data_IF_400449904393
#
_entry.id   IF_400449904393
#
_cell.length_a   1.000
_cell.length_b   1.000
_cell.length_c   1.000
_cell.angle_alpha   90.00
_cell.angle_beta   90.00
_cell.angle_gamma   90.00
#
_symmetry.space_group_name_H-M   'P 1'
#
loop_
_entity.id
_entity.type
_entity.pdbx_description
1 polymer ?
#
# COMPACT_ATOMS: atom_id res chain seq x y z
N UNK A 1 -25.48 14.00 4.55
CA UNK A 1 -25.44 12.75 4.33
C UNK A 1 -23.21 12.07 4.74
N UNK A 2 -23.09 11.38 5.19
CA UNK A 2 -21.66 10.94 5.32
C UNK A 2 -20.72 10.65 4.06
N UNK A 3 -19.78 11.79 3.96
CA UNK A 3 -18.65 11.27 2.45
C UNK A 3 -18.11 9.79 2.31
N UNK A 4 -19.11 9.12 1.01
CA UNK A 4 -18.72 7.95 1.03
C UNK A 4 -17.12 7.47 0.58
N UNK A 5 -16.57 8.57 -0.05
CA UNK A 5 -15.01 8.57 -0.12
C UNK A 5 -14.30 9.15 1.25
N UNK A 6 -13.62 8.26 1.96
CA UNK A 6 -12.86 8.54 2.55
C UNK A 6 -11.44 9.52 2.58
N UNK A 7 -10.43 8.95 3.44
CA UNK A 7 -9.29 9.70 2.91
C UNK A 7 -8.27 8.34 2.28
N UNK A 8 -8.50 7.33 2.20
CA UNK A 8 -8.07 6.15 1.55
C UNK A 8 -9.51 5.08 0.97
N UNK A 9 -9.95 5.77 -0.35
CA UNK A 9 -11.27 4.82 -1.03
C UNK A 9 -12.42 5.32 0.11
N UNK A 10 -13.07 3.77 -0.15
CA UNK A 10 -14.24 3.48 0.67
C UNK A 10 -14.38 2.74 1.42
N UNK A 11 -14.30 2.82 2.42
CA UNK A 11 -14.35 1.63 3.62
C UNK A 11 -15.55 1.75 4.89
N UNK A 12 -15.60 0.64 5.54
CA UNK A 12 -16.58 0.18 6.04
C UNK A 12 -16.90 -1.20 6.36
N UNK A 13 -18.03 -1.26 7.47
CA UNK A 13 -18.20 -2.44 7.91
C UNK A 13 -18.99 -3.57 6.46
N UNK A 14 -18.39 -4.61 6.67
CA UNK A 14 -19.05 -5.74 5.71
C UNK A 14 -20.28 -5.92 6.18
N UNK A 15 -21.19 -5.77 4.88
CA UNK A 15 -22.41 -5.97 4.53
C UNK A 15 -23.74 -5.20 5.36
N UNK A 16 -23.36 -3.71 5.80
CA UNK A 16 -23.60 -3.02 5.99
C UNK A 16 -23.26 -1.79 5.34
N UNK A 17 -22.26 -1.16 5.31
CA UNK A 17 -21.72 -0.36 4.76
C UNK A 17 -20.85 -0.03 3.41
N UNK A 18 -20.19 -1.46 3.49
CA UNK A 18 -19.76 -1.93 2.33
C UNK A 18 -20.40 -3.37 1.96
N UNK A 19 -21.31 -3.23 0.90
CA UNK A 19 -22.58 -4.52 0.46
C UNK A 19 -21.58 -4.85 -0.82
N UNK A 20 -22.31 -5.93 -1.28
CA UNK A 20 -22.03 -6.19 -2.58
C UNK A 20 -22.41 -5.84 -3.78
N UNK A 21 -23.83 -5.12 -3.12
CA UNK A 21 -24.55 -4.15 -4.05
C UNK A 21 -23.97 -3.03 -4.24
N UNK A 22 -23.10 -2.28 -3.51
CA UNK A 22 -22.18 -1.49 -3.35
C UNK A 22 -21.36 -1.66 -4.10
N UNK A 23 -20.55 -2.64 -4.24
CA UNK A 23 -19.16 -2.84 -5.08
C UNK A 23 -19.73 -2.88 -6.71
N UNK A 24 -20.82 -3.63 -6.63
CA UNK A 24 -21.53 -3.64 -8.06
C UNK A 24 -21.57 -2.45 -8.91
N UNK A 25 -22.37 -1.77 -8.10
CA UNK A 25 -22.18 -0.37 -8.40
C UNK A 25 -21.19 0.01 -9.20
N UNK A 26 -20.45 0.71 -7.81
CA UNK A 26 -18.68 0.83 -8.21
C UNK A 26 -18.09 0.56 -9.13
N UNK A 27 -18.29 -0.74 -9.71
CA UNK A 27 -18.00 -1.69 -11.13
C UNK A 27 -18.48 -1.01 -12.14
N UNK A 28 -19.79 -0.67 -11.62
CA UNK A 28 -20.40 -0.61 -13.10
C UNK A 28 -19.92 1.18 -13.13
N UNK A 29 -19.85 1.92 -12.15
CA UNK A 29 -19.90 3.32 -12.84
C UNK A 29 -18.17 3.34 -13.04
N UNK A 30 -17.11 2.74 -12.58
CA UNK A 30 -15.44 3.03 -12.60
C UNK A 30 -16.10 2.04 -14.54
N UNK A 31 -16.58 1.57 -14.98
CA UNK A 31 -16.36 0.57 -16.40
C UNK A 31 -17.17 1.69 -17.34
N UNK A 32 -17.87 2.02 -16.90
CA UNK A 32 -19.13 3.17 -17.24
C UNK A 32 -18.10 5.10 -17.75
N UNK A 33 -17.21 5.02 -16.82
CA UNK A 33 -16.20 6.22 -16.72
C UNK A 33 -15.17 6.16 -17.82
N UNK A 34 -14.57 4.95 -17.65
CA UNK A 34 -13.27 3.97 -18.54
C UNK A 34 -13.96 3.14 -19.46
N UNK A 35 -14.33 3.51 -20.58
CA UNK A 35 -15.03 2.50 -21.38
C UNK A 35 -14.15 1.71 -22.06
N UNK A 36 -13.98 0.74 -22.34
CA UNK A 36 -12.58 -0.08 -23.17
C UNK A 36 -11.27 -0.16 -22.30
N UNK A 37 -11.60 0.67 -21.46
CA UNK A 37 -9.99 0.31 -20.02
C UNK A 37 -10.04 -1.36 -19.77
N UNK A 38 -8.46 -1.38 -19.44
CA UNK A 38 -8.34 -2.90 -18.39
C UNK A 38 -7.93 -2.39 -17.03
N UNK A 39 -8.64 -3.27 -16.00
CA UNK A 39 -8.90 -3.31 -14.56
C UNK A 39 -7.91 -4.11 -14.12
N UNK A 40 -6.99 -4.13 -13.48
CA UNK A 40 -6.23 -5.03 -12.48
C UNK A 40 -7.24 -5.03 -11.23
N UNK A 41 -7.83 -6.67 -10.64
CA UNK A 41 -8.42 -6.24 -9.41
C UNK A 41 -7.50 -7.08 -8.20
N UNK A 42 -7.34 -6.53 -7.17
CA UNK A 42 -6.75 -7.59 -6.32
C UNK A 42 -7.25 -7.49 -4.98
N UNK A 43 -7.09 -8.09 -3.87
CA UNK A 43 -7.58 -8.19 -2.49
C UNK A 43 -6.41 -7.92 -1.53
N UNK A 44 -6.89 -8.00 -0.35
CA UNK A 44 -6.14 -8.65 1.47
C UNK A 44 -6.67 -10.23 1.25
N UNK A 45 -6.54 -10.08 2.50
CA UNK A 45 -7.01 -12.25 2.63
C UNK A 45 -8.09 -12.19 3.45
N UNK A 46 -9.17 -10.86 3.60
CA UNK A 46 -10.38 -11.17 4.40
C UNK A 46 -11.20 -12.03 3.76
N UNK A 47 -11.83 -12.84 4.39
CA UNK A 47 -13.03 -13.88 3.56
C UNK A 47 -13.89 -12.91 2.98
N UNK A 48 -14.67 -11.40 3.37
CA UNK A 48 -15.39 -10.80 2.56
C UNK A 48 -14.56 -10.44 0.94
N UNK A 49 -13.33 -10.54 0.98
CA UNK A 49 -12.91 -10.04 -0.22
C UNK A 49 -13.23 -10.73 -1.93
N UNK A 50 -13.40 -11.96 -1.44
CA UNK A 50 -14.07 -12.87 -2.66
C UNK A 50 -15.40 -12.48 -2.96
N UNK A 51 -16.12 -12.17 -1.85
CA UNK A 51 -17.81 -11.44 -2.49
C UNK A 51 -17.27 -10.03 -2.87
N UNK A 52 -16.82 -9.41 -2.87
CA UNK A 52 -16.56 -8.13 -3.11
C UNK A 52 -15.70 -7.76 -4.39
N UNK A 53 -14.67 -8.58 -4.67
CA UNK A 53 -14.04 -8.48 -5.98
C UNK A 53 -15.06 -8.95 -6.97
N UNK A 54 -16.12 -10.27 -6.83
CA UNK A 54 -17.00 -10.91 -7.74
C UNK A 54 -17.64 -9.96 -8.23
N UNK A 55 -18.48 -9.01 -7.22
CA UNK A 55 -19.54 -7.94 -7.02
C UNK A 55 -18.72 -6.97 -8.08
N UNK A 56 -17.17 -6.13 -8.22
CA UNK A 56 -16.81 -4.97 -8.46
C UNK A 56 -16.25 -5.79 -9.81
N UNK A 57 -16.09 -6.79 -10.34
CA UNK A 57 -16.07 -7.89 -11.79
C UNK A 57 -17.31 -7.37 -12.42
N UNK A 58 -18.20 -7.72 -11.73
CA UNK A 58 -19.34 -7.93 -12.40
C UNK A 58 -20.01 -7.03 -13.07
N UNK A 59 -19.36 -5.92 -12.06
CA UNK A 59 -19.61 -4.14 -12.52
C UNK A 59 -19.19 -4.01 -13.48
N UNK A 60 -17.70 -4.10 -13.80
CA UNK A 60 -16.88 -3.82 -14.54
C UNK A 60 -17.18 -4.22 -16.04
N UNK A 61 -17.88 -5.56 -15.77
CA UNK A 61 -17.67 -6.50 -17.28
C UNK A 61 -19.12 -6.27 -17.75
N UNK A 62 -20.14 -5.29 -16.65
CA UNK A 62 -21.33 -5.45 -17.55
C UNK A 62 -21.06 -3.79 -18.28
N UNK A 63 -20.31 -3.25 -18.03
CA UNK A 63 -20.09 -2.25 -18.98
C UNK A 63 -18.78 -1.97 -19.81
N UNK A 64 -18.58 -3.73 -20.48
CA UNK A 64 -17.20 -3.49 -21.26
C UNK A 64 -15.85 -3.56 -20.96
N UNK A 65 -15.70 -3.41 -19.56
CA UNK A 65 -14.22 -3.44 -19.17
C UNK A 65 -13.81 -4.74 -19.28
N UNK A 66 -12.14 -5.36 -19.55
CA UNK A 66 -11.65 -5.99 -19.34
C UNK A 66 -11.34 -6.14 -18.12
N UNK A 67 -11.28 -7.46 -17.43
CA UNK A 67 -11.19 -7.21 -15.60
C UNK A 67 -10.10 -8.87 -15.83
N UNK A 68 -8.58 -8.52 -14.79
CA UNK A 68 -7.58 -9.39 -14.64
C UNK A 68 -7.13 -9.36 -13.46
N UNK A 69 -8.15 -10.52 -12.55
CA UNK A 69 -7.77 -11.04 -11.33
C UNK A 69 -6.43 -11.40 -10.87
N UNK A 70 -6.11 -10.70 -9.75
CA UNK A 70 -4.64 -10.87 -9.31
C UNK A 70 -4.48 -11.39 -8.24
N UNK A 71 -5.50 -11.77 -7.60
CA UNK A 71 -6.01 -12.78 -6.27
C UNK A 71 -5.27 -11.67 -5.32
N UNK A 72 -4.74 -12.55 -4.25
CA UNK A 72 -3.94 -11.76 -2.98
C UNK A 72 -3.14 -11.45 -3.16
N UNK A 73 -2.85 -9.79 -3.10
CA UNK A 73 -1.39 -8.90 -3.19
C UNK A 73 -1.51 -7.78 -2.78
N UNK A 74 -0.40 -7.10 -2.44
CA UNK A 74 -0.38 -6.07 -1.13
C UNK A 74 -1.03 -4.54 -2.51
N UNK A 75 -1.71 -3.60 -1.32
CA UNK A 75 -1.87 -2.00 -2.22
C UNK A 75 -1.18 -1.81 -3.28
N UNK A 76 0.01 -1.52 -2.44
CA UNK A 76 1.25 -0.94 -3.56
C UNK A 76 1.57 -1.86 -4.57
N UNK A 77 1.77 -3.38 -4.45
CA UNK A 77 2.02 -3.96 -6.12
C UNK A 77 0.77 -3.65 -7.00
N UNK A 78 -0.65 -3.93 -7.14
CA UNK A 78 -1.41 -2.88 -7.27
C UNK A 78 -1.31 -1.86 -8.40
N UNK A 79 -0.84 -0.79 -7.46
CA UNK A 79 0.02 0.60 -7.98
C UNK A 79 0.70 0.48 -8.82
N UNK A 80 2.02 -0.34 -8.71
CA UNK A 80 3.22 -0.63 -9.44
C UNK A 80 3.09 -1.02 -10.79
N UNK A 81 1.75 -2.35 -10.62
CA UNK A 81 1.48 -2.76 -11.55
C UNK A 81 0.46 -2.46 -13.26
N UNK A 82 -0.40 -1.55 -12.27
CA UNK A 82 -0.96 -0.22 -12.90
C UNK A 82 -0.28 0.56 -13.75
N UNK A 83 0.71 1.14 -13.27
CA UNK A 83 1.70 2.02 -14.18
C UNK A 83 2.35 0.95 -15.09
N UNK A 84 2.96 0.26 -14.69
CA UNK A 84 3.60 -0.69 -15.43
C UNK A 84 2.57 -0.74 -17.01
N UNK A 85 1.68 -1.33 -16.61
CA UNK A 85 0.97 -1.54 -17.66
C UNK A 85 -0.17 -0.55 -18.29
N UNK A 86 0.26 0.55 -17.36
CA UNK A 86 -0.89 1.56 -18.21
C UNK A 86 -2.14 1.02 -18.23
N UNK A 87 -2.69 0.94 -17.09
CA UNK A 87 -4.11 0.46 -17.06
C UNK A 87 -4.88 1.01 -15.70
N UNK A 88 -5.67 1.04 -15.00
CA UNK A 88 -6.49 0.82 -14.16
C UNK A 88 -6.65 -0.23 -12.98
N UNK A 89 -7.00 0.34 -11.71
CA UNK A 89 -6.80 -0.66 -10.39
C UNK A 89 -7.69 -0.76 -9.78
N UNK A 90 -8.22 -1.73 -9.07
CA UNK A 90 -9.20 -2.10 -8.19
C UNK A 90 -8.39 -2.42 -6.75
N UNK A 91 -8.24 -2.41 -5.78
CA UNK A 91 -8.07 -2.75 -4.56
C UNK A 91 -8.88 -3.19 -3.64
N UNK A 92 -9.24 -4.69 -3.04
CA UNK A 92 -10.72 -4.42 -1.59
C UNK A 92 -9.55 -5.10 -0.62
N UNK A 93 -10.19 -3.89 -0.17
CA UNK A 93 -8.64 -4.02 1.62
C UNK A 93 -9.27 -2.64 2.30
N UNK A 94 -9.37 -3.01 3.66
CA UNK A 94 -9.41 -1.94 4.99
C UNK A 94 -7.95 -1.52 5.05
N UNK A 95 -6.89 -2.03 4.97
CA UNK A 95 -5.54 -1.69 5.31
C UNK A 95 -5.15 -2.21 6.95
N UNK A 96 -5.31 -2.20 8.07
CA UNK A 96 -4.84 -2.71 9.28
C UNK A 96 -6.09 -2.30 10.22
N UNK A 97 -7.25 -2.56 9.41
CA UNK A 97 -8.57 -2.85 10.51
C UNK A 97 -9.27 -4.33 10.20
N UNK A 98 -9.97 -4.69 11.43
CA UNK A 98 -10.41 -5.97 11.39
C UNK A 98 -10.85 -6.38 10.74
N UNK A 99 -10.83 -8.06 10.25
CA UNK A 99 -11.79 -8.35 9.31
C UNK A 99 -13.03 -8.06 8.95
N UNK A 100 -13.66 -7.72 9.68
CA UNK A 100 -15.19 -7.28 9.74
C UNK A 100 -15.43 -6.04 8.92
N UNK A 101 -14.33 -5.55 8.27
CA UNK A 101 -14.26 -4.22 7.70
C UNK A 101 -13.51 -4.47 6.48
N UNK A 102 -14.10 -3.81 5.54
CA UNK A 102 -13.24 -4.48 4.39
C UNK A 102 -13.37 -2.20 3.40
N UNK A 103 -12.86 -2.60 2.30
CA UNK A 103 -12.64 -1.35 1.59
C UNK A 103 -12.74 -1.22 0.03
N UNK A 104 -12.39 -0.35 -0.90
CA UNK A 104 -12.58 -0.18 -2.53
C UNK A 104 -11.40 0.70 -2.44
N UNK A 105 -10.44 0.70 -2.80
CA UNK A 105 -9.47 1.14 -3.31
C UNK A 105 -9.24 1.61 -4.86
N UNK A 106 -9.39 2.58 -5.56
CA UNK A 106 -9.21 2.68 -7.42
C UNK A 106 -8.12 3.24 -7.89
N UNK A 107 -7.11 3.00 -8.38
CA UNK A 107 -6.01 3.58 -9.11
C UNK A 107 -5.90 3.90 -10.08
N UNK A 108 -5.55 4.99 -10.97
CA UNK A 108 -5.29 5.29 -12.53
C UNK A 108 -3.68 5.36 -12.59
N UNK A 109 -3.57 4.47 -13.51
CA UNK A 109 -2.00 4.78 -13.94
C UNK A 109 -0.63 4.66 -12.87
N UNK A 110 -1.14 3.97 -11.65
CA UNK A 110 -0.39 3.60 -10.63
C UNK A 110 -1.07 4.33 -9.18
N UNK A 111 -1.21 5.83 -9.77
CA UNK A 111 -1.93 6.98 -8.38
C UNK A 111 -3.53 6.58 -8.08
N UNK A 112 -3.40 7.06 -7.08
CA UNK A 112 -5.36 7.21 -6.44
C UNK A 112 -5.61 8.21 -7.16
N UNK A 113 -7.35 7.98 -7.22
CA UNK A 113 -8.12 9.02 -8.13
C UNK A 113 -7.72 10.59 -7.66
N UNK A 114 -8.40 11.29 -8.08
CA UNK A 114 -8.10 12.85 -7.68
C UNK A 114 -9.56 12.80 -6.72
N UNK A 115 -9.67 13.97 -6.46
CA UNK A 115 -11.52 14.70 -5.86
C UNK A 115 -11.97 14.41 -6.59
N UNK A 116 -11.84 15.09 -7.80
CA UNK A 116 -12.75 15.41 -9.11
C UNK A 116 -13.44 14.14 -9.58
N UNK A 117 -12.49 12.88 -9.93
CA UNK A 117 -12.89 11.95 -9.76
C UNK A 117 -13.87 10.67 -9.10
N UNK A 118 -13.43 11.44 -7.56
CA UNK A 118 -14.13 10.89 -6.42
C UNK A 118 -15.10 11.66 -6.54
N UNK A 119 -15.37 12.96 -6.77
CA UNK A 119 -16.77 13.48 -6.76
C UNK A 119 -17.87 13.20 -8.03
N UNK A 120 -17.23 12.70 -8.88
CA UNK A 120 -17.94 12.40 -10.16
C UNK A 120 -18.53 10.79 -10.12
N UNK A 121 -17.77 9.85 -9.51
CA UNK A 121 -18.20 8.67 -9.20
C UNK A 121 -19.42 8.64 -8.37
N UNK A 122 -19.28 9.53 -7.03
CA UNK A 122 -20.04 9.43 -6.16
C UNK A 122 -21.69 10.19 -6.54
N UNK A 123 -21.16 11.25 -7.55
CA UNK A 123 -22.61 11.88 -7.92
C UNK A 123 -23.36 10.56 -8.97
N UNK A 124 -22.88 9.63 -10.08
CA UNK A 124 -23.38 8.75 -10.49
C UNK A 124 -23.73 7.68 -9.41
N UNK A 125 -23.43 7.30 -8.79
CA UNK A 125 -23.61 6.43 -7.62
C UNK A 125 -25.25 7.11 -6.88
N UNK A 126 -25.09 8.02 -6.78
CA UNK A 126 -26.59 8.58 -6.18
C UNK A 126 -27.26 8.83 -7.38
N UNK A 127 -27.18 9.06 -8.23
CA UNK A 127 -28.29 9.24 -9.08
C UNK A 127 -28.63 8.09 -9.64
N UNK A 128 -27.54 6.87 -9.94
CA UNK A 128 -28.17 5.53 -10.53
C UNK A 128 -28.43 5.55 -12.25
N UNK A 129 -27.88 6.14 -12.38
CA UNK A 129 -28.03 7.06 -14.07
C UNK A 129 -27.10 6.07 -15.16
N UNK A 130 -26.69 5.33 -14.94
CA UNK A 130 -25.58 4.26 -15.61
C UNK A 130 -26.31 3.49 -16.57
N UNK A 131 -26.29 4.21 -18.42
CA UNK A 131 -26.63 3.61 -19.10
C UNK A 131 -25.89 2.17 -18.98
N UNK A 132 -27.08 1.19 -20.07
CA UNK A 132 -26.39 -0.21 -20.33
C UNK A 132 -25.63 -0.44 -21.71
N UNK A 133 -24.31 -0.93 -21.23
CA UNK A 133 -23.58 -1.34 -22.18
C UNK A 133 -23.95 -2.58 -22.95
N UNK A 134 -23.73 -2.31 -24.09
CA UNK A 134 -24.37 -3.90 -24.84
C UNK A 134 -22.81 -4.49 -25.21
N UNK A 135 -21.67 -4.55 -24.97
CA UNK A 135 -20.34 -4.91 -25.00
C UNK A 135 -20.46 -5.71 -23.86
N UNK A 136 -19.95 -6.40 -23.65
CA UNK A 136 -19.55 -7.22 -21.80
C UNK A 136 -18.13 -7.12 -22.18
N UNK A 137 -17.43 -6.94 -21.20
CA UNK A 137 -15.85 -7.37 -20.68
C UNK A 137 -15.68 -8.60 -20.18
N UNK A 138 -14.44 -9.11 -20.50
CA UNK A 138 -14.08 -10.19 -20.55
C UNK A 138 -12.82 -10.50 -19.26
N UNK A 139 -13.13 -11.92 -18.57
CA UNK A 139 -12.63 -11.77 -17.12
C UNK A 139 -11.23 -13.11 -17.40
N UNK A 140 -10.15 -12.45 -16.81
CA UNK A 140 -8.93 -13.03 -17.32
C UNK A 140 -8.27 -13.42 -15.57
N UNK A 141 -8.06 -14.79 -14.86
CA UNK A 141 -6.82 -14.81 -14.15
C UNK A 141 -5.61 -14.48 -14.29
N UNK A 142 -5.16 -13.78 -13.71
CA UNK A 142 -3.67 -12.81 -13.86
C UNK A 142 -2.91 -13.66 -12.66
N UNK A 143 -2.41 -14.71 -12.34
CA UNK A 143 -1.58 -15.75 -11.53
C UNK A 143 -0.19 -15.24 -11.46
N UNK A 144 0.55 -14.31 -13.24
CA UNK A 144 1.71 -14.00 -12.47
C UNK A 144 1.93 -12.91 -11.99
N UNK A 145 0.48 -11.70 -11.59
CA UNK A 145 0.71 -10.94 -10.96
C UNK A 145 1.47 -10.73 -9.71
N UNK A 146 1.67 -11.98 -8.96
CA UNK A 146 2.50 -12.16 -7.77
C UNK A 146 4.21 -12.43 -8.15
N UNK A 147 4.11 -13.05 -9.10
CA UNK A 147 5.86 -12.90 -9.54
C UNK A 147 6.29 -11.62 -9.76
N UNK A 148 5.53 -10.97 -11.09
CA UNK A 148 6.05 -9.76 -11.64
C UNK A 148 6.30 -8.69 -10.60
N UNK A 149 5.55 -8.62 -9.38
CA UNK A 149 5.91 -7.58 -8.89
C UNK A 149 6.98 -7.81 -7.60
N UNK A 150 7.05 -9.06 -7.48
CA UNK A 150 8.55 -9.80 -6.84
C UNK A 150 9.50 -9.09 -7.70
N UNK A 151 9.64 -9.41 -8.91
CA UNK A 151 10.56 -9.04 -9.66
C UNK A 151 10.83 -8.01 -10.16
N UNK A 152 9.90 -7.06 -10.24
CA UNK A 152 9.95 -5.81 -10.55
C UNK A 152 10.67 -4.80 -8.83
N UNK A 153 10.00 -5.04 -7.84
CA UNK A 153 10.86 -5.23 -6.33
C UNK A 153 12.59 -5.61 -6.33
N UNK A 154 12.73 -6.89 -6.39
CA UNK A 154 13.69 -7.28 -6.54
C UNK A 154 14.91 -6.68 -7.44
N UNK A 155 14.66 -6.53 -8.82
CA UNK A 155 15.34 -5.84 -9.74
C UNK A 155 15.75 -4.11 -9.32
N UNK A 156 14.83 -3.80 -8.06
CA UNK A 156 15.12 -2.18 -7.85
C UNK A 156 16.16 -2.38 -6.90
N UNK A 157 16.50 -3.23 -6.00
CA UNK A 157 17.84 -3.06 -4.91
C UNK A 157 18.24 -4.29 -5.23
N UNK A 158 18.83 -5.10 -6.44
CA UNK A 158 19.66 -6.43 -6.86
C UNK A 158 21.24 -5.70 -6.49
N UNK A 159 21.38 -4.91 -6.76
CA UNK A 159 22.69 -4.14 -6.19
C UNK A 159 23.34 -3.62 -4.86
N UNK A 160 21.89 -4.03 -4.01
CA UNK A 160 22.50 -4.02 -2.19
C UNK A 160 22.51 -5.23 -1.85
N UNK A 161 24.28 -5.34 -1.10
CA UNK A 161 24.36 -6.63 -0.67
C UNK A 161 23.64 -7.08 0.95
N UNK A 162 22.77 -7.28 0.64
CA UNK A 162 21.97 -7.86 2.20
C UNK A 162 22.57 -8.94 3.33
N UNK A 163 22.81 -9.90 2.67
CA UNK A 163 23.55 -11.06 3.06
C UNK A 163 24.17 -10.76 4.50
N UNK A 164 23.50 -12.29 5.20
CA UNK A 164 24.07 -12.24 6.75
C UNK A 164 23.07 -11.04 7.83
N UNK A 165 22.03 -10.42 7.06
CA UNK A 165 21.27 -9.95 7.66
C UNK A 165 20.17 -10.99 7.99
N UNK A 166 19.48 -11.11 9.49
CA UNK A 166 18.34 -11.60 10.20
C UNK A 166 17.23 -10.77 10.27
N UNK A 167 16.41 -11.45 9.43
CA UNK A 167 15.03 -10.66 9.53
C UNK A 167 14.05 -10.93 9.83
N UNK A 168 13.18 -10.56 11.15
CA UNK A 168 11.70 -11.28 11.16
C UNK A 168 10.85 -10.46 10.57
N UNK A 169 9.69 -11.17 10.10
CA UNK A 169 8.78 -10.42 9.31
C UNK A 169 7.47 -11.05 9.89
N UNK A 170 6.26 -10.02 10.21
CA UNK A 170 4.89 -9.81 10.86
C UNK A 170 4.43 -9.44 9.35
N UNK A 171 3.60 -10.29 8.85
CA UNK A 171 2.90 -10.09 7.77
C UNK A 171 1.06 -9.56 8.02
N UNK A 172 1.16 -9.68 8.96
CA UNK A 172 0.01 -9.38 9.64
C UNK A 172 -1.22 -10.33 9.04
N UNK A 173 -1.03 -11.45 8.67
CA UNK A 173 -1.52 -12.59 8.19
C UNK A 173 -2.38 -11.84 7.07
N UNK A 174 -1.67 -10.62 6.46
CA UNK A 174 -2.12 -10.07 5.12
C UNK A 174 -2.00 -10.01 3.83
N UNK A 175 -1.53 -8.76 2.78
CA UNK A 175 -1.48 -9.40 1.30
C UNK A 175 -0.03 -9.50 1.36
N UNK A 176 0.46 -9.23 1.81
CA UNK A 176 2.31 -9.59 2.07
C UNK A 176 2.80 -10.78 2.36
N UNK A 177 1.59 -11.88 2.46
CA UNK A 177 2.18 -12.96 3.40
C UNK A 177 2.80 -14.00 2.51
N UNK A 178 3.06 -13.86 1.40
CA UNK A 178 3.86 -14.61 0.27
C UNK A 178 5.19 -13.22 -0.34
N UNK A 179 4.71 -12.37 -0.77
CA UNK A 179 5.28 -11.50 -1.58
C UNK A 179 6.76 -10.48 -0.88
N UNK A 180 6.68 -10.40 0.52
CA UNK A 180 7.75 -9.70 1.02
C UNK A 180 8.52 -10.91 1.33
N UNK A 181 8.14 -12.76 2.14
CA UNK A 181 9.31 -12.97 2.44
C UNK A 181 10.19 -13.75 0.90
N UNK A 182 9.21 -13.43 -0.13
CA UNK A 182 10.22 -13.71 -1.22
C UNK A 182 11.57 -12.94 -2.02
N UNK A 183 10.66 -12.03 -1.89
CA UNK A 183 11.39 -10.57 -2.27
C UNK A 183 12.75 -10.67 -1.24
N UNK A 184 12.64 -10.38 0.18
CA UNK A 184 13.67 -10.44 0.89
C UNK A 184 14.77 -12.04 1.17
N UNK A 185 14.22 -13.08 0.72
CA UNK A 185 14.82 -14.07 0.29
C UNK A 185 15.63 -14.05 -0.93
N UNK A 186 15.21 -13.71 -2.69
CA UNK A 186 15.29 -13.91 -3.23
C UNK A 186 16.55 -12.68 -3.19
N UNK A 187 16.56 -11.51 -2.26
CA UNK A 187 17.30 -10.45 -1.95
C UNK A 187 18.83 -10.94 -1.10
N UNK A 188 18.60 -12.65 -0.88
CA UNK A 188 19.84 -12.76 0.27
C UNK A 188 19.65 -12.49 1.41
N UNK A 189 18.26 -12.14 2.00
CA UNK A 189 18.14 -11.83 3.81
C UNK A 189 17.92 -12.77 3.86
N UNK A 190 18.45 -13.49 5.54
CA UNK A 190 17.69 -14.86 6.26
C UNK A 190 16.68 -14.43 6.55
N UNK A 191 15.75 -14.88 6.50
CA UNK A 191 14.09 -14.42 6.73
C UNK A 191 13.17 -15.57 7.59
N UNK A 192 13.05 -14.89 9.06
CA UNK A 192 12.09 -15.68 10.27
C UNK A 192 10.53 -15.03 9.39
N UNK A 193 9.45 -15.95 8.89
CA UNK A 193 8.00 -15.58 8.71
C UNK A 193 7.31 -15.82 9.88
N UNK A 194 6.41 -14.75 10.22
CA UNK A 194 5.49 -14.50 11.45
C UNK A 194 4.06 -14.20 10.83
N UNK A 195 3.13 -14.69 11.37
CA UNK A 195 1.65 -14.11 10.98
C UNK A 195 1.33 -14.32 9.64
N UNK A 196 1.54 -15.40 8.70
CA UNK A 196 1.79 -15.48 7.28
C UNK A 196 0.65 -16.68 6.73
N UNK A 197 -0.08 -17.24 7.93
CA UNK A 197 -1.23 -17.64 7.76
C UNK A 197 -2.45 -17.64 7.88
N UNK A 198 -3.33 -16.55 6.60
CA UNK A 198 -4.22 -15.89 6.45
C UNK A 198 -5.53 -17.47 6.45
N UNK A 199 -6.61 -17.30 7.37
CA UNK A 199 -7.46 -18.09 7.42
C UNK A 199 -8.76 -17.15 7.23
N UNK A 200 -8.84 -15.98 6.77
CA UNK A 200 -9.78 -14.82 6.53
C UNK A 200 -10.47 -14.17 7.53
N UNK A 201 -10.09 -14.47 8.62
CA UNK A 201 -10.59 -13.79 10.25
C UNK A 201 -9.18 -13.52 10.85
N UNK A 202 -8.01 -14.26 10.71
CA UNK A 202 -6.82 -13.18 11.47
C UNK A 202 -6.48 -12.48 10.71
N UNK A 203 -6.51 -11.78 9.62
CA UNK A 203 -5.95 -10.61 9.28
C UNK A 203 -5.91 -9.12 10.22
N UNK A 204 -4.78 -8.35 10.75
CA UNK A 204 -4.35 -7.90 11.90
C UNK A 204 -4.87 -7.88 13.42
N UNK A 205 -5.23 -9.41 13.82
CA UNK A 205 -5.86 -10.04 14.69
C UNK A 205 -4.26 -9.91 15.97
N UNK A 206 -3.93 -8.97 16.93
CA UNK A 206 -2.97 -8.80 17.47
C UNK A 206 -1.19 -9.03 17.15
N UNK A 207 -1.31 -8.52 15.63
CA UNK A 207 -0.24 -8.98 14.90
C UNK A 207 0.08 -7.35 13.96
N UNK A 208 1.03 -7.70 13.48
CA UNK A 208 1.15 -6.68 12.49
C UNK A 208 1.77 -5.01 12.64
N UNK A 209 1.62 -4.01 11.98
CA UNK A 209 2.14 -3.18 12.10
C UNK A 209 1.53 -2.31 13.71
N UNK A 210 0.21 -2.80 14.05
CA UNK A 210 -0.49 -1.70 15.30
C UNK A 210 0.28 -2.43 16.07
N UNK A 211 0.19 -3.76 16.35
CA UNK A 211 0.97 -4.73 17.48
C UNK A 211 2.24 -4.87 17.37
N UNK A 212 3.34 -4.01 17.09
CA UNK A 212 4.82 -4.03 16.93
C UNK A 212 5.32 -4.89 18.17
N UNK A 213 4.24 -4.98 19.67
CA UNK A 213 5.22 -5.59 20.64
C UNK A 213 4.85 -7.18 20.73
N UNK A 214 4.22 -7.61 19.54
CA UNK A 214 3.89 -9.02 18.99
C UNK A 214 5.13 -9.92 18.49
N UNK A 215 5.65 -9.33 17.33
CA UNK A 215 7.12 -9.48 17.04
C UNK A 215 8.00 -9.23 18.07
N UNK A 216 8.26 -8.12 18.33
CA UNK A 216 9.56 -7.27 19.76
C UNK A 216 9.38 -8.86 20.83
N UNK A 217 8.32 -9.14 21.08
CA UNK A 217 8.63 -10.02 22.29
C UNK A 217 9.03 -11.72 21.72
N UNK A 218 9.01 -11.91 20.69
CA UNK A 218 9.56 -13.33 20.09
C UNK A 218 10.31 -13.04 19.01
N UNK A 219 11.66 -12.10 18.89
CA UNK A 219 12.52 -11.69 18.45
C UNK A 219 13.36 -12.22 19.26
N UNK A 220 14.10 -13.15 18.30
CA UNK A 220 15.64 -13.71 19.24
C UNK A 220 16.82 -14.15 18.02
N UNK A 221 17.85 -13.18 18.70
CA UNK A 221 18.83 -13.21 17.48
C UNK A 221 18.38 -12.78 16.32
N UNK A 222 17.71 -11.82 16.29
CA UNK A 222 17.12 -11.06 14.91
C UNK A 222 18.10 -9.66 14.71
N UNK A 223 18.41 -9.71 13.75
CA UNK A 223 18.89 -7.99 13.68
C UNK A 223 17.65 -7.12 13.79
N UNK A 224 16.78 -7.43 12.93
CA UNK A 224 16.13 -6.41 12.42
C UNK A 224 14.42 -7.05 12.94
N UNK A 225 13.48 -6.22 12.60
CA UNK A 225 11.55 -7.10 12.65
C UNK A 225 11.23 -5.84 11.15
N UNK A 226 10.51 -7.04 10.66
CA UNK A 226 9.37 -6.28 9.48
C UNK A 226 8.09 -6.33 9.79
N UNK A 227 7.44 -5.14 9.98
CA UNK A 227 5.67 -5.29 10.49
C UNK A 227 5.26 -4.98 9.53
N UNK A 228 4.28 -5.67 8.53
CA UNK A 228 3.15 -4.84 7.55
C UNK A 228 2.00 -4.82 8.19
N UNK A 229 1.00 -3.57 7.82
CA UNK A 229 -0.16 -3.79 8.29
C UNK A 229 -1.06 -4.92 6.80
N UNK A 230 -2.03 -5.50 7.01
CA UNK A 230 -3.24 -6.01 6.27
C UNK A 230 -2.89 -6.10 4.87
N UNK A 231 -2.69 -4.88 4.19
CA UNK A 231 -2.42 -4.61 3.26
C UNK A 231 -1.53 -3.90 2.26
N UNK A 232 -0.37 -3.98 2.79
CA UNK A 232 1.40 -3.88 3.20
C UNK A 232 1.71 -2.53 2.71
N UNK A 233 0.89 -1.65 2.96
CA UNK A 233 0.96 0.02 2.54
C UNK A 233 1.42 0.49 3.50
N UNK A 234 1.83 0.18 5.04
CA UNK A 234 2.94 0.68 6.12
C UNK A 234 3.74 -0.33 6.19
N UNK A 235 4.98 -0.19 6.80
CA UNK A 235 6.02 -0.40 7.30
C UNK A 235 6.41 0.27 8.71
N UNK A 236 6.44 -0.83 10.01
CA UNK A 236 6.78 -0.16 11.19
C UNK A 236 8.14 -1.37 11.53
N UNK A 237 9.38 -1.17 12.17
CA UNK A 237 10.41 -1.72 12.22
C UNK A 237 10.91 -1.65 13.88
N UNK A 238 11.34 -2.77 13.45
CA UNK A 238 12.10 -3.04 15.49
C UNK A 238 13.24 -3.13 15.27
N UNK A 239 14.03 -2.45 15.83
CA UNK A 239 15.29 -2.45 16.30
C UNK A 239 16.11 -4.03 16.66
N UNK A 240 17.21 -4.37 16.58
CA UNK A 240 17.81 -5.09 17.69
C UNK A 240 17.56 -5.20 18.92
N UNK A 241 17.28 -4.03 19.66
CA UNK A 241 17.51 -3.92 20.99
C UNK A 241 15.78 -3.74 21.12
N UNK A 242 14.92 -4.50 20.38
CA UNK A 242 13.36 -4.89 20.37
C UNK A 242 12.51 -3.76 20.29
N UNK A 243 13.49 -2.50 19.93
CA UNK A 243 12.59 -1.12 20.04
C UNK A 243 11.91 -0.72 19.05
N UNK A 244 11.07 -0.13 19.04
CA UNK A 244 10.20 0.23 17.71
C UNK A 244 10.68 1.43 17.08
N UNK A 245 10.56 1.53 15.73
CA UNK A 245 10.91 2.69 14.94
C UNK A 245 9.68 2.51 14.00
N UNK A 246 9.15 3.94 14.53
CA UNK A 246 8.03 4.12 13.53
C UNK A 246 8.29 4.67 12.14
N UNK A 247 7.03 5.83 11.55
CA UNK A 247 7.61 6.30 10.58
C UNK A 247 8.07 7.68 10.56
N UNK A 248 8.08 8.14 11.14
CA UNK A 248 8.79 9.67 11.84
C UNK A 248 10.54 9.37 12.20
N UNK A 249 10.47 8.13 12.78
CA UNK A 249 11.96 8.06 13.02
C UNK A 249 12.67 7.38 11.47
N UNK A 250 11.61 6.60 10.87
CA UNK A 250 12.21 5.96 9.69
C UNK A 250 12.63 7.01 8.38
N UNK A 251 10.96 8.15 8.39
CA UNK A 251 11.43 9.24 7.91
C UNK A 251 13.01 9.98 7.69
N UNK A 252 12.92 10.30 9.70
CA UNK A 252 14.68 10.78 9.62
C UNK A 252 15.61 10.30 9.37
N UNK A 253 15.77 9.27 9.38
CA UNK A 253 17.03 8.24 8.75
C UNK A 253 17.09 8.32 7.91
N UNK A 254 16.51 8.65 7.14
CA UNK A 254 16.44 7.81 5.33
C UNK A 254 16.66 9.29 4.95
N UNK A 255 16.03 10.13 5.41
CA UNK A 255 15.94 11.65 4.90
C UNK A 255 17.14 11.97 4.03
N UNK A 256 18.58 12.11 5.53
CA UNK A 256 20.13 12.30 5.35
C UNK A 256 20.44 11.36 4.37
N UNK A 257 20.30 9.92 4.45
CA UNK A 257 21.16 9.17 3.67
C UNK A 257 20.14 9.27 2.28
N UNK A 258 19.12 9.37 2.20
CA UNK A 258 18.86 9.66 0.60
C UNK A 258 19.44 11.12 0.05
N UNK A 259 19.87 12.15 1.17
CA UNK A 259 20.47 13.46 0.21
C UNK A 259 21.83 13.21 0.00
N UNK A 260 22.59 12.17 0.75
CA UNK A 260 24.03 11.80 0.51
C UNK A 260 24.11 11.10 -0.79
N UNK A 261 22.91 10.26 -1.00
CA UNK A 261 22.53 9.72 -2.46
C UNK A 261 22.05 10.36 -3.57
N UNK A 262 21.57 11.67 -3.48
CA UNK A 262 21.05 12.35 -4.63
C UNK A 262 19.88 12.23 -4.55
N UNK A 263 18.92 10.75 -3.90
CA UNK A 263 17.91 11.11 -4.25
C UNK A 263 16.65 11.89 -3.09
N UNK A 264 17.23 13.23 -2.85
CA UNK A 264 16.25 14.29 -1.90
C UNK A 264 16.06 15.00 -2.80
N UNK A 265 15.27 15.21 -3.75
CA UNK A 265 15.55 16.87 -4.46
C UNK A 265 15.09 17.65 -3.85
N UNK A 266 15.59 18.92 -3.57
CA UNK A 266 15.09 20.22 -3.11
C UNK A 266 14.89 20.21 -1.61
N UNK A 267 15.96 19.07 -1.28
CA UNK A 267 16.50 18.34 0.20
C UNK A 267 14.85 18.44 1.15
N UNK A 268 13.97 17.90 0.55
CA UNK A 268 12.71 18.12 0.88
C UNK A 268 11.76 16.87 1.73
N UNK A 269 11.43 17.23 2.80
CA UNK A 269 10.36 15.54 3.28
C UNK A 269 9.13 16.40 3.51
N UNK A 270 7.78 15.54 2.76
CA UNK A 270 6.72 15.57 3.60
C UNK A 270 5.85 14.80 4.34
N UNK A 271 5.32 15.05 5.24
CA UNK A 271 4.34 14.81 6.15
C UNK A 271 3.32 15.37 6.38
N UNK A 272 2.76 14.68 7.80
CA UNK A 272 0.94 15.65 8.02
C UNK A 272 1.37 16.56 9.35
N UNK A 273 0.38 16.71 9.34
CA UNK A 273 0.45 17.83 10.68
C UNK A 273 0.51 16.78 11.95
N UNK A 274 0.60 15.54 12.33
CA UNK A 274 0.86 14.46 13.19
C UNK A 274 2.31 13.70 13.54
N UNK A 275 2.68 13.83 12.42
CA UNK A 275 4.32 14.17 12.66
C UNK A 275 5.30 14.77 13.59
N UNK A 276 5.76 14.01 14.67
CA UNK A 276 6.38 14.85 16.19
C UNK A 276 7.13 15.65 15.47
N UNK A 277 7.37 16.88 16.34
CA UNK A 277 8.13 18.01 16.18
C UNK A 277 9.66 17.75 16.32
N UNK A 278 9.89 16.52 16.84
CA UNK A 278 11.41 16.53 16.87
C UNK A 278 11.86 15.92 15.55
N UNK A 279 11.31 15.30 14.36
CA UNK A 279 11.56 14.99 13.38
C UNK A 279 11.58 16.22 12.55
N UNK A 280 10.88 17.01 12.37
CA UNK A 280 10.94 18.71 11.72
C UNK A 280 12.11 19.58 12.77
N UNK A 281 12.66 19.14 13.66
CA UNK A 281 13.50 19.40 14.44
C UNK A 281 15.08 19.05 13.56
N UNK A 282 15.20 17.86 13.73
CA UNK A 282 16.29 16.48 13.39
C UNK A 282 16.43 17.40 11.91
N UNK A 283 15.44 17.18 11.12
CA UNK A 283 15.56 17.67 9.61
C UNK A 283 16.04 18.75 9.37
N UNK A 284 15.63 19.84 10.28
CA UNK A 284 16.54 21.05 10.08
C UNK A 284 18.07 21.42 10.05
N UNK A 285 17.98 20.73 11.28
CA UNK A 285 19.19 20.85 11.55
C UNK A 285 20.16 19.84 10.79
N UNK A 286 19.46 18.74 9.82
CA UNK A 286 20.30 18.25 8.33
C UNK A 286 20.32 19.40 7.28
N UNK A 287 19.90 20.56 7.43
CA UNK A 287 19.28 21.47 6.40
C UNK A 287 18.35 20.36 5.66
N UNK A 288 17.65 19.89 5.87
CA UNK A 288 16.09 19.48 5.00
C UNK A 288 14.96 20.21 5.15
N UNK A 289 14.31 20.48 4.83
CA UNK A 289 13.17 21.28 4.90
C UNK A 289 11.66 20.39 5.01
N UNK A 290 10.99 20.41 6.28
CA UNK A 290 10.09 19.61 6.38
C UNK A 290 8.92 20.42 5.66
N UNK A 291 7.65 20.01 5.03
CA UNK A 291 6.57 20.51 4.49
C UNK A 291 5.67 19.47 5.17
N UNK A 292 4.61 20.22 5.76
CA UNK A 292 3.18 19.57 6.38
C UNK A 292 2.25 19.71 5.67
N UNK A 293 1.28 19.13 5.74
CA UNK A 293 -0.15 18.61 5.25
C UNK A 293 -0.60 18.12 6.36
N UNK A 294 -2.35 18.14 5.53
CA UNK A 294 -3.16 17.82 6.75
C UNK A 294 -3.38 15.85 6.56
N UNK A 295 -3.57 15.35 7.40
CA UNK A 295 -3.92 13.66 7.85
C UNK A 295 -4.46 13.10 6.69
N UNK A 296 -3.85 12.12 6.28
CA UNK A 296 -4.20 11.22 4.88
C UNK A 296 -2.94 11.25 3.68
N UNK A 297 -2.96 9.98 3.57
CA UNK A 297 -2.04 9.95 2.34
C UNK A 297 -1.98 10.55 1.09
N UNK A 298 -3.25 10.73 0.64
CA UNK A 298 -3.70 11.55 -0.36
C UNK A 298 -2.92 12.99 -0.63
N UNK A 299 -3.15 13.74 0.70
CA UNK A 299 -2.67 15.01 0.88
C UNK A 299 -1.12 15.14 0.87
N UNK A 300 -0.50 14.15 1.83
CA UNK A 300 1.06 14.18 1.63
C UNK A 300 1.55 13.37 0.08
N UNK A 301 0.93 13.00 -0.96
CA UNK A 301 1.05 12.56 -2.00
C UNK A 301 1.05 13.47 -2.98
N UNK A 302 0.16 14.42 -2.94
CA UNK A 302 -0.23 15.69 -3.34
C UNK A 302 0.33 16.84 -3.35
N UNK A 303 1.23 16.56 -2.21
CA UNK A 303 2.10 17.66 -1.93
C UNK A 303 3.24 17.10 -2.48
N UNK A 304 3.84 16.14 -2.36
CA UNK A 304 5.21 15.58 -2.81
C UNK A 304 5.10 15.85 -4.15
N UNK A 305 3.87 16.12 -5.38
CA UNK A 305 3.71 16.06 -6.72
C UNK A 305 3.86 17.91 -6.54
N UNK A 306 3.11 18.22 -6.07
CA UNK A 306 3.34 19.86 -6.15
C UNK A 306 4.45 20.48 -6.25
N UNK A 307 5.79 19.43 -5.28
CA UNK A 307 6.70 20.83 -4.95
C UNK A 307 7.44 19.70 -5.22
N UNK A 308 7.57 18.78 -6.01
CA UNK A 308 8.46 17.60 -6.69
C UNK A 308 9.90 17.15 -5.44
N UNK A 309 9.11 16.74 -4.13
CA UNK A 309 9.56 15.62 -2.93
C UNK A 309 9.68 14.48 -3.53
N UNK A 310 10.47 13.69 -3.32
CA UNK A 310 10.57 12.67 -3.44
C UNK A 310 10.37 11.49 -1.98
N UNK A 311 10.31 11.81 -1.34
CA UNK A 311 10.42 11.62 0.13
C UNK A 311 8.88 11.76 0.76
N UNK A 312 8.07 11.51 1.62
CA UNK A 312 7.19 11.54 2.20
C UNK A 312 6.42 10.91 3.20
N UNK A 313 5.33 10.89 3.94
CA UNK A 313 4.86 9.99 4.83
C UNK A 313 3.99 10.09 5.99
N UNK A 314 3.71 9.28 6.96
CA UNK A 314 3.09 9.18 7.80
C UNK A 314 3.98 8.66 9.09
N UNK A 315 3.34 9.19 10.37
CA UNK A 315 3.78 8.02 11.39
C UNK A 315 3.56 6.47 11.66
N UNK A 316 2.45 6.49 10.86
CA UNK A 316 2.27 5.35 10.69
C UNK A 316 2.78 4.20 10.36
N UNK A 317 3.79 4.45 9.35
CA UNK A 317 4.63 3.98 8.55
C UNK A 317 4.31 3.36 7.59
N UNK A 318 3.27 4.17 6.59
CA UNK A 318 2.97 4.90 5.84
C UNK A 318 3.98 5.78 4.88
N UNK A 319 4.68 5.29 3.93
CA UNK A 319 6.15 5.87 3.82
C UNK A 319 5.97 5.75 2.22
N UNK A 320 6.39 6.88 1.43
CA UNK A 320 6.34 7.20 -0.14
C UNK A 320 7.39 7.33 -0.64
N UNK A 321 7.90 7.01 -1.69
CA UNK A 321 9.31 7.03 -2.38
C UNK A 321 9.18 7.31 -3.93
N UNK A 322 8.88 8.73 -4.31
CA UNK A 322 8.24 8.21 -5.51
C UNK A 322 8.88 7.77 -6.96
N UNK A 323 10.36 7.93 -6.09
CA UNK A 323 11.26 7.39 -7.47
C UNK A 323 11.33 5.74 -7.65
N UNK A 324 10.53 4.87 -6.71
CA UNK A 324 10.63 3.76 -6.66
C UNK A 324 8.56 3.31 -6.53
N UNK A 325 8.09 3.88 -5.67
CA UNK A 325 6.33 3.45 -6.27
C UNK A 325 5.60 5.07 -5.93
N UNK A 326 4.47 5.20 -6.49
CA UNK A 326 3.21 5.85 -6.77
C UNK A 326 2.18 5.75 -4.95
N UNK A 327 2.39 5.46 -4.25
CA UNK A 327 1.76 4.82 -3.34
C UNK A 327 2.76 4.82 -1.59
N UNK A 328 1.89 4.73 -0.65
CA UNK A 328 3.26 3.89 0.33
C UNK A 328 3.16 1.95 0.22
N UNK A 329 4.85 1.76 0.22
CA UNK A 329 4.81 0.57 0.07
C UNK A 329 5.80 0.10 1.48
N UNK A 330 4.95 -0.45 2.21
CA UNK A 330 6.19 -0.91 3.40
C UNK A 330 6.88 -2.15 3.21
N UNK A 331 6.89 -3.18 1.57
CA UNK A 331 8.15 -3.74 1.47
C UNK A 331 9.61 -2.80 0.85
N UNK A 332 9.37 -1.78 -0.03
CA UNK A 332 10.02 -0.98 -0.39
C UNK A 332 10.75 0.21 0.69
N UNK A 333 9.35 0.51 1.63
CA UNK A 333 10.30 0.95 2.84
C UNK A 333 11.30 0.39 3.65
N UNK A 334 11.15 -1.12 3.95
CA UNK A 334 11.72 -1.84 4.55
C UNK A 334 13.24 -2.16 4.18
N UNK A 335 13.13 -1.92 2.58
CA UNK A 335 14.33 -2.20 1.28
C UNK A 335 15.31 -1.19 1.80
N UNK A 336 14.77 -0.13 1.70
CA UNK A 336 14.95 1.48 1.68
C UNK A 336 16.03 1.68 3.39
N UNK A 337 15.25 1.07 4.34
CA UNK A 337 15.97 1.34 5.57
C UNK A 337 17.13 0.18 5.59
N UNK A 338 16.88 -1.34 5.31
CA UNK A 338 17.97 -1.83 5.09
C UNK A 338 19.20 -1.70 4.48
N UNK A 339 18.83 -0.94 3.41
CA UNK A 339 20.30 -0.37 2.44
C UNK A 339 21.15 0.78 3.25
N UNK A 340 20.37 1.72 4.15
CA UNK A 340 20.91 2.33 5.36
C UNK A 340 21.32 0.98 6.22
N UNK A 341 21.02 0.74 6.75
CA UNK A 341 21.67 -0.46 8.05
C UNK A 341 23.17 -1.16 7.38
N UNK A 342 22.89 -1.32 6.26
CA UNK A 342 24.70 -1.77 5.29
C UNK A 342 25.42 -1.04 5.08
N UNK A 343 24.79 -0.05 4.39
CA UNK A 343 25.78 1.42 4.24
C UNK A 343 26.39 1.66 5.66
N UNK A 344 25.93 1.49 6.98
CA UNK A 344 26.47 2.12 8.72
C UNK A 344 27.20 1.11 8.92
N UNK A 345 26.95 0.01 8.37
CA UNK A 345 27.94 -1.08 9.00
C UNK A 345 29.63 -1.21 8.57
#
# INVERSE_FOLDING_TARGET
MKKLFGTDGIRGVVNRDITAELAFKIGQVLGFLHPGEKFLIARDTRESGEMLVHAVVAGLSSQGADVYKCGVLPTPAVAMLTKLDSCKGVVISASHNPYTHNGIKIFNGGFKLLDEEEIKITKLLKENTIPRNHQIGRIFEYSESEDRYVQQVVSMFKDSDFRGIRAYVDTANGASYRTTPMVLQNLGINVTVHYAEPNGKNINKECGSLHPQALSRIMENADIGILHDGDADRCIIISEDKREVNGDKIMGLLAPFLLEEGRLPKKTVVGTVMSNLGLEQYLKDNGILFLRTHVGDKYVLQKMLQTMANLGGERSGHIIFLDRSTTGDGLITALEFLRLVVKTR
#
